data_IF_262032418452
#
_entry.id   IF_262032418452
#
_cell.length_a   1.000
_cell.length_b   1.000
_cell.length_c   1.000
_cell.angle_alpha   90.00
_cell.angle_beta   90.00
_cell.angle_gamma   90.00
#
_symmetry.space_group_name_H-M   'P 1'
#
loop_
_entity.id
_entity.type
_entity.pdbx_description
1 polymer ?
#
# COMPACT_ATOMS: atom_id res chain seq x y z
N UNK A 1 -9.45 -0.40 -16.44
CA UNK A 1 -8.20 -1.24 -16.57
C UNK A 1 -8.32 -1.60 -17.71
N UNK A 2 -6.89 -1.84 -18.74
CA UNK A 2 -7.06 -2.81 -19.56
C UNK A 2 -6.64 -4.16 -19.05
N UNK A 3 -7.56 -5.04 -19.32
CA UNK A 3 -7.47 -6.12 -19.24
C UNK A 3 -7.01 -7.66 -20.70
N UNK A 4 -6.58 -8.44 -20.27
CA UNK A 4 -6.54 -9.54 -21.01
C UNK A 4 -7.67 -10.57 -20.78
N UNK A 5 -8.16 -11.16 -22.12
CA UNK A 5 -9.35 -12.23 -22.44
C UNK A 5 -9.38 -12.89 -20.46
N UNK A 6 -7.90 -13.44 -19.47
CA UNK A 6 -7.89 -13.96 -18.82
C UNK A 6 -7.99 -13.06 -17.41
N UNK A 7 -8.42 -11.82 -17.48
CA UNK A 7 -8.98 -10.94 -16.25
C UNK A 7 -7.38 -10.08 -16.16
N UNK A 8 -6.30 -10.77 -16.55
CA UNK A 8 -5.18 -10.37 -15.96
C UNK A 8 -4.54 -9.06 -16.27
N UNK A 9 -3.53 -8.08 -15.98
CA UNK A 9 -2.86 -7.12 -16.32
C UNK A 9 -2.04 -8.16 -17.85
N UNK A 10 -2.59 -6.92 -19.02
CA UNK A 10 -1.07 -7.24 -20.14
C UNK A 10 0.14 -7.16 -19.50
N UNK A 11 1.08 -7.88 -19.44
CA UNK A 11 2.19 -7.87 -19.37
C UNK A 11 2.99 -6.50 -20.01
N UNK A 12 3.13 -5.36 -20.79
CA UNK A 12 3.45 -4.97 -21.57
C UNK A 12 2.52 -3.55 -20.86
N UNK A 13 1.22 -3.56 -19.86
CA UNK A 13 1.26 -2.27 -19.38
C UNK A 13 1.72 -2.43 -17.57
N UNK A 14 2.07 -3.78 -17.15
CA UNK A 14 3.03 -3.88 -15.98
C UNK A 14 4.21 -3.01 -16.29
N UNK A 15 5.01 -3.70 -17.39
CA UNK A 15 6.14 -2.95 -17.55
C UNK A 15 6.28 -1.85 -17.75
N UNK A 16 5.37 -0.98 -18.88
CA UNK A 16 5.40 0.33 -18.60
C UNK A 16 5.28 1.01 -17.42
N UNK A 17 4.03 0.88 -16.55
CA UNK A 17 3.92 1.60 -15.31
C UNK A 17 4.97 1.49 -14.16
N UNK A 18 6.40 -0.13 -14.47
CA UNK A 18 7.43 -0.11 -13.92
C UNK A 18 8.07 0.96 -14.22
N UNK A 19 8.64 0.80 -15.52
CA UNK A 19 9.67 1.89 -16.28
C UNK A 19 9.41 3.43 -15.65
N UNK A 20 7.84 4.03 -15.79
CA UNK A 20 7.27 5.08 -15.53
C UNK A 20 7.82 5.29 -13.94
N UNK A 21 8.01 4.49 -13.10
CA UNK A 21 7.94 4.06 -11.62
C UNK A 21 9.80 4.67 -11.71
N UNK A 22 10.23 3.68 -12.14
CA UNK A 22 11.84 3.74 -12.04
C UNK A 22 12.22 4.57 -12.68
N UNK A 23 11.78 5.18 -13.83
CA UNK A 23 12.93 6.37 -14.51
C UNK A 23 11.86 7.84 -14.14
N UNK A 24 11.41 7.76 -13.22
CA UNK A 24 10.56 8.87 -12.54
C UNK A 24 12.08 9.84 -12.03
N UNK A 25 12.25 10.80 -12.79
CA UNK A 25 12.67 11.86 -12.19
C UNK A 25 12.52 13.17 -12.47
N UNK A 26 12.42 13.56 -11.00
CA UNK A 26 11.85 15.00 -11.25
C UNK A 26 12.66 16.17 -10.83
N UNK A 27 13.80 15.87 -11.27
CA UNK A 27 15.02 16.92 -11.07
C UNK A 27 14.50 18.02 -12.28
N UNK A 28 14.67 19.21 -11.73
CA UNK A 28 14.25 20.45 -12.81
C UNK A 28 12.56 21.03 -12.85
N UNK A 29 11.94 19.80 -12.25
CA UNK A 29 10.53 20.37 -12.02
C UNK A 29 10.61 20.95 -10.72
N UNK A 30 10.05 22.57 -10.94
CA UNK A 30 10.08 23.30 -9.36
C UNK A 30 8.27 23.01 -8.93
N UNK A 31 7.62 22.19 -8.93
CA UNK A 31 6.44 21.43 -7.87
C UNK A 31 6.45 20.24 -7.83
N UNK A 32 5.95 19.75 -6.74
CA UNK A 32 6.32 18.06 -6.21
C UNK A 32 5.25 17.49 -7.14
N UNK A 33 5.92 16.82 -7.78
CA UNK A 33 4.83 15.11 -8.12
C UNK A 33 4.41 14.29 -7.85
N UNK A 34 4.56 14.45 -6.17
CA UNK A 34 3.93 13.20 -5.00
C UNK A 34 3.13 13.12 -5.22
N UNK A 35 2.34 13.62 -6.00
CA UNK A 35 0.47 13.17 -6.00
C UNK A 35 -0.06 12.47 -7.30
N UNK A 36 1.20 12.98 -8.10
CA UNK A 36 0.96 11.89 -9.40
C UNK A 36 2.25 10.36 -8.97
N UNK A 37 3.46 10.75 -8.21
CA UNK A 37 3.70 9.15 -7.60
C UNK A 37 3.00 8.31 -6.90
N UNK A 38 2.04 9.19 -6.21
CA UNK A 38 1.17 8.22 -5.35
C UNK A 38 0.31 7.68 -6.18
N UNK A 39 -0.50 8.02 -7.04
CA UNK A 39 -0.74 7.57 -8.23
C UNK A 39 -0.62 6.64 -8.85
N UNK A 40 0.26 6.76 -9.01
CA UNK A 40 1.04 5.97 -10.06
C UNK A 40 1.34 4.38 -9.27
N UNK A 41 1.97 4.83 -7.94
CA UNK A 41 2.02 3.30 -6.84
C UNK A 41 0.80 2.62 -6.37
N UNK A 42 -0.68 3.86 -6.32
CA UNK A 42 -1.52 3.14 -5.98
C UNK A 42 -2.21 1.78 -7.31
N UNK A 43 -2.05 2.39 -8.49
CA UNK A 43 -2.17 1.70 -10.07
C UNK A 43 -1.91 0.36 -9.91
N UNK A 44 -0.52 0.27 -9.11
CA UNK A 44 0.06 -1.11 -9.06
C UNK A 44 -0.42 -2.11 -8.52
N UNK A 45 -1.21 -1.52 -7.36
CA UNK A 45 -2.13 -2.00 -6.15
C UNK A 45 -2.84 -2.85 -7.26
N UNK A 46 -3.67 -1.91 -8.20
CA UNK A 46 -4.65 -2.44 -9.08
C UNK A 46 -4.29 -3.45 -10.23
N UNK A 47 -3.07 -4.17 -10.15
CA UNK A 47 -2.81 -4.62 -11.27
C UNK A 47 -3.05 -6.00 -10.86
N UNK A 48 -3.63 -6.96 -11.76
CA UNK A 48 -3.78 -8.87 -11.87
C UNK A 48 -2.57 -9.50 -12.13
N UNK A 49 -1.85 -9.63 -11.15
CA UNK A 49 -0.97 -10.54 -11.92
C UNK A 49 -0.93 -11.98 -11.69
N UNK A 50 -0.18 -12.56 -13.00
CA UNK A 50 -0.26 -13.98 -13.25
C UNK A 50 0.87 -14.99 -12.28
N UNK A 51 0.70 -16.02 -11.98
CA UNK A 51 1.74 -16.62 -11.62
C UNK A 51 3.39 -16.49 -11.62
N UNK A 52 3.47 -16.02 -12.88
CA UNK A 52 4.93 -16.06 -13.86
C UNK A 52 5.51 -14.69 -12.80
N UNK A 53 4.87 -13.60 -12.10
CA UNK A 53 5.25 -12.41 -11.74
C UNK A 53 5.50 -12.73 -9.74
N UNK A 54 5.74 -13.81 -9.69
CA UNK A 54 6.15 -13.60 -7.93
C UNK A 54 7.38 -13.03 -7.79
N UNK A 55 8.58 -13.68 -8.79
CA UNK A 55 9.94 -12.75 -8.45
C UNK A 55 9.67 -11.08 -8.35
N UNK A 56 8.79 -10.67 -9.45
CA UNK A 56 8.64 -9.59 -9.58
C UNK A 56 7.92 -8.68 -8.41
N UNK A 57 7.19 -9.41 -7.51
CA UNK A 57 6.35 -8.76 -6.36
C UNK A 57 7.30 -8.81 -5.09
N UNK A 58 8.30 -9.32 -5.16
CA UNK A 58 9.42 -9.33 -4.46
C UNK A 58 10.43 -7.73 -4.20
N UNK A 59 10.34 -7.67 -5.37
CA UNK A 59 11.28 -6.48 -6.53
C UNK A 59 10.59 -5.25 -6.23
N UNK A 60 9.34 -5.46 -5.93
CA UNK A 60 8.42 -4.38 -5.88
C UNK A 60 8.10 -3.78 -4.20
N UNK A 61 8.13 -4.54 -3.37
CA UNK A 61 8.09 -4.56 -1.83
C UNK A 61 9.38 -3.98 -1.48
N UNK A 62 10.10 -4.73 -2.01
CA UNK A 62 11.54 -3.73 -1.60
C UNK A 62 11.64 -2.24 -2.15
N UNK A 63 10.70 -1.98 -3.04
CA UNK A 63 10.25 -0.69 -3.43
C UNK A 63 9.68 0.03 -3.20
N UNK A 64 8.74 0.06 -2.23
CA UNK A 64 7.55 0.44 -1.36
C UNK A 64 8.17 0.80 -0.39
N UNK A 65 9.14 0.08 0.15
CA UNK A 65 9.57 -0.08 1.59
C UNK A 65 10.57 1.19 1.34
N UNK A 66 11.29 1.45 0.29
CA UNK A 66 12.19 2.54 0.21
C UNK A 66 11.17 3.52 0.06
N UNK A 67 10.22 3.74 -0.49
CA UNK A 67 9.52 5.08 -1.04
C UNK A 67 8.82 5.01 0.65
N UNK A 68 8.15 4.21 1.68
CA UNK A 68 7.96 4.37 2.70
C UNK A 68 9.31 4.99 3.71
N UNK A 69 10.47 4.80 3.48
CA UNK A 69 11.59 5.21 4.28
C UNK A 69 11.63 6.37 4.02
N UNK A 70 11.65 6.87 2.41
CA UNK A 70 11.92 8.11 2.55
C UNK A 70 11.30 9.24 2.54
N UNK A 71 9.93 8.67 2.70
CA UNK A 71 8.55 9.52 2.77
C UNK A 71 9.21 9.87 4.49
N UNK A 72 9.51 8.58 5.10
CA UNK A 72 9.37 9.19 6.78
C UNK A 72 10.66 10.04 6.71
N UNK A 73 11.71 10.07 5.86
CA UNK A 73 13.03 11.16 6.08
C UNK A 73 12.42 11.94 5.74
N UNK A 74 11.98 12.67 4.71
CA UNK A 74 11.37 13.83 4.07
C UNK A 74 9.85 13.56 4.18
N UNK A 75 8.80 14.25 5.09
CA UNK A 75 7.28 13.52 4.29
C UNK A 75 6.88 14.54 3.54
N UNK A 76 6.07 14.07 2.25
CA UNK A 76 5.53 13.88 1.26
C UNK A 76 4.07 15.04 2.64
N UNK A 77 3.43 15.47 1.28
CA UNK A 77 1.99 16.65 1.72
C UNK A 77 1.20 15.52 2.37
N UNK A 78 0.32 15.91 3.78
CA UNK A 78 -0.14 14.44 4.62
C UNK A 78 0.06 13.48 4.59
N UNK A 79 1.29 13.24 4.06
CA UNK A 79 1.85 12.02 3.81
C UNK A 79 0.98 10.75 2.79
N UNK A 80 1.15 11.42 1.88
CA UNK A 80 -0.05 10.90 0.89
C UNK A 80 0.97 9.89 0.13
N UNK A 81 1.91 9.83 0.13
CA UNK A 81 3.12 8.60 -0.52
C UNK A 81 2.82 7.05 0.56
N UNK A 82 2.48 7.53 2.10
CA UNK A 82 2.81 6.69 2.51
C UNK A 82 1.32 6.23 2.68
N UNK A 83 0.32 6.37 2.68
CA UNK A 83 -1.18 6.18 2.51
C UNK A 83 -1.19 5.65 1.46
N UNK A 84 -1.04 6.16 0.08
CA UNK A 84 -0.66 5.27 -0.96
C UNK A 84 0.14 3.62 -0.57
N UNK A 85 1.42 3.64 -0.21
CA UNK A 85 1.98 2.41 -0.31
C UNK A 85 1.27 1.52 0.70
N UNK A 86 0.93 1.83 1.71
CA UNK A 86 -0.15 1.26 2.66
C UNK A 86 -1.07 0.36 1.99
N UNK A 87 -2.08 1.27 0.92
CA UNK A 87 -3.22 0.95 0.36
C UNK A 87 -2.74 -0.32 -0.50
N UNK A 88 -1.41 -0.14 -1.47
CA UNK A 88 -0.80 -0.94 -2.13
C UNK A 88 -0.16 -2.32 -1.69
N UNK A 89 0.38 -2.02 -0.72
CA UNK A 89 0.75 -3.09 0.29
C UNK A 89 -0.88 -3.88 0.53
N UNK A 90 -1.82 -3.10 0.95
CA UNK A 90 -2.83 -4.39 0.86
C UNK A 90 -3.31 -5.11 0.19
N UNK A 91 -3.59 -3.98 -1.20
CA UNK A 91 -4.39 -4.93 -2.17
C UNK A 91 -2.77 -6.01 -2.77
N UNK A 92 -1.74 -6.09 -2.67
CA UNK A 92 -0.82 -7.03 -2.75
C UNK A 92 -1.04 -8.35 -2.13
N UNK A 93 -1.16 -7.91 -0.34
CA UNK A 93 -1.01 -9.14 0.48
C UNK A 93 -2.60 -9.90 -0.01
N UNK A 94 -3.51 -8.89 -0.54
CA UNK A 94 -5.08 -9.58 -0.48
C UNK A 94 -4.78 -10.77 -1.85
N UNK A 95 -4.79 -10.22 -2.47
CA UNK A 95 -3.81 -10.83 -4.09
C UNK A 95 -2.91 -12.04 -3.87
N UNK A 96 -2.11 -12.08 -2.97
CA UNK A 96 -1.27 -12.62 -2.73
C UNK A 96 -0.40 -13.20 -1.46
N UNK A 97 -1.42 -14.56 -1.02
CA UNK A 97 -1.45 -15.02 0.27
C UNK A 97 0.01 -15.83 0.66
N UNK A 98 0.66 -15.75 0.01
CA UNK A 98 2.35 -16.21 0.37
C UNK A 98 3.06 -14.41 0.98
N UNK A 99 2.65 -13.75 0.85
CA UNK A 99 3.61 -11.96 1.25
C UNK A 99 2.50 -11.36 2.46
N UNK A 100 1.45 -12.28 2.38
CA UNK A 100 0.50 -11.94 3.49
C UNK A 100 1.39 -11.39 4.90
N UNK A 101 1.53 -12.42 5.65
CA UNK A 101 2.46 -11.91 6.81
C UNK A 101 2.92 -10.99 7.17
N UNK A 102 4.40 -10.59 5.87
CA UNK A 102 5.11 -9.60 5.42
C UNK A 102 4.46 -8.24 5.23
N UNK A 103 3.31 -8.10 4.78
CA UNK A 103 2.38 -7.08 4.60
C UNK A 103 2.23 -6.77 5.75
N UNK A 104 1.45 -7.50 6.37
CA UNK A 104 0.86 -7.48 7.55
C UNK A 104 1.44 -6.55 8.68
N UNK A 105 2.90 -7.53 8.69
CA UNK A 105 3.95 -6.41 9.58
C UNK A 105 4.48 -5.66 9.89
N UNK A 106 4.52 -5.02 8.32
CA UNK A 106 4.85 -3.68 7.67
C UNK A 106 3.66 -2.64 7.92
N UNK A 107 2.16 -3.32 7.52
CA UNK A 107 0.90 -2.08 7.91
C UNK A 107 1.02 -2.16 9.33
N UNK A 108 0.86 -3.03 10.04
CA UNK A 108 1.18 -2.76 11.58
C UNK A 108 2.05 -1.67 12.42
N UNK A 109 3.06 -1.61 11.56
CA UNK A 109 4.30 -0.46 12.00
C UNK A 109 3.38 0.83 12.30
N UNK A 110 2.76 1.15 11.22
CA UNK A 110 1.73 2.58 11.41
C UNK A 110 0.30 2.50 11.80
N UNK A 111 0.16 1.29 12.65
CA UNK A 111 -0.74 1.92 13.42
C UNK A 111 -0.72 2.84 14.99
N UNK A 112 0.19 2.95 15.21
CA UNK A 112 0.77 4.57 16.63
C UNK A 112 1.14 5.19 15.68
N UNK A 113 1.11 5.61 14.34
CA UNK A 113 1.68 7.05 13.76
C UNK A 113 1.32 8.10 13.87
N UNK A 114 1.91 9.02 14.43
CA UNK A 114 1.67 10.43 14.82
C UNK A 114 0.51 11.12 14.07
N UNK A 115 0.59 10.56 12.25
CA UNK A 115 -1.00 11.63 11.47
C UNK A 115 -1.96 10.91 11.60
N UNK A 116 -3.03 10.88 12.28
CA UNK A 116 -4.06 10.26 12.24
C UNK A 116 -4.58 9.50 11.09
N UNK A 117 -4.56 10.11 9.85
CA UNK A 117 -5.03 9.72 8.58
C UNK A 117 -3.81 8.56 7.99
N UNK A 118 -2.73 8.85 8.82
CA UNK A 118 -2.09 7.19 8.08
C UNK A 118 -2.44 6.22 9.34
N UNK A 119 -2.78 6.56 10.46
CA UNK A 119 -2.92 5.76 11.42
C UNK A 119 -4.36 5.13 11.18
N UNK A 120 -5.71 6.01 10.74
CA UNK A 120 -6.97 5.23 10.09
C UNK A 120 -6.53 4.64 8.76
N UNK A 121 -5.58 4.87 7.38
CA UNK A 121 -5.10 3.79 6.58
C UNK A 121 -4.79 2.66 7.43
N UNK A 122 -3.74 2.47 7.89
CA UNK A 122 -3.32 1.20 8.37
C UNK A 122 -4.44 0.14 9.19
N UNK A 123 -4.75 1.34 10.21
CA UNK A 123 -6.24 0.13 10.56
C UNK A 123 -7.23 -0.68 9.83
N UNK A 124 -7.54 0.36 8.94
CA UNK A 124 -8.71 -0.22 8.14
C UNK A 124 -7.92 -0.93 6.65
N UNK A 125 -6.93 -1.15 6.41
CA UNK A 125 -5.62 -1.90 5.89
C UNK A 125 -5.63 -3.25 6.71
N UNK A 126 -5.35 -3.30 7.70
CA UNK A 126 -5.12 -3.78 8.96
C UNK A 126 -6.59 -5.32 9.01
N UNK A 127 -7.74 -4.42 9.40
CA UNK A 127 -9.29 -4.93 9.13
C UNK A 127 -9.08 -6.11 7.94
N UNK A 128 -9.00 -5.15 6.46
CA UNK A 128 -9.11 -5.91 5.21
C UNK A 128 -8.66 -7.33 5.30
N UNK A 129 -7.08 -7.31 5.58
CA UNK A 129 -6.46 -8.43 5.25
C UNK A 129 -7.00 -9.54 6.61
N UNK A 130 -7.26 -9.20 7.64
CA UNK A 130 -7.70 -9.90 8.95
C UNK A 130 -8.89 -10.52 8.69
N UNK A 131 -9.69 -10.03 8.07
CA UNK A 131 -10.98 -10.47 7.03
C UNK A 131 -10.80 -11.88 6.24
N UNK A 132 -9.75 -11.22 5.67
CA UNK A 132 -9.57 -11.95 4.21
C UNK A 132 -8.95 -13.61 4.97
N UNK A 133 -8.08 -13.16 5.98
CA UNK A 133 -7.28 -14.43 6.32
C UNK A 133 -8.04 -15.31 7.56
N UNK A 134 -8.78 -14.42 8.39
CA UNK A 134 -9.54 -14.88 9.69
C UNK A 134 -10.44 -15.05 9.60
N UNK A 135 -11.27 -14.04 8.91
CA UNK A 135 -12.89 -14.33 8.68
C UNK A 135 -13.64 -12.90 9.62
N UNK A 136 -14.34 -12.84 9.70
CA UNK A 136 -15.26 -12.04 10.43
C UNK A 136 -15.23 -11.65 11.54
N UNK A 137 -15.41 -12.77 12.32
CA UNK A 137 -15.73 -12.41 13.97
C UNK A 137 -14.05 -11.96 14.39
N UNK A 138 -12.46 -12.37 13.81
CA UNK A 138 -11.38 -11.49 13.77
C UNK A 138 -11.49 -10.27 13.38
N UNK A 139 -12.02 -9.87 12.28
CA UNK A 139 -11.68 -8.55 11.94
C UNK A 139 -12.82 -7.27 12.81
N UNK A 140 -13.49 -7.84 13.62
CA UNK A 140 -14.55 -7.45 14.29
C UNK A 140 -13.67 -7.75 15.70
N UNK A 141 -13.29 -8.25 16.33
CA UNK A 141 -12.64 -8.26 17.16
C UNK A 141 -11.00 -7.27 17.32
N UNK A 142 -10.18 -7.62 16.01
CA UNK A 142 -9.84 -6.07 15.40
C UNK A 142 -10.13 -4.78 15.80
N UNK A 143 -11.15 -4.94 15.35
CA UNK A 143 -11.84 -3.23 15.29
C UNK A 143 -12.08 -3.04 16.36
N UNK A 144 -12.92 -3.39 17.85
CA UNK A 144 -12.85 -3.35 18.61
C UNK A 144 -11.73 -3.16 19.92
N UNK A 145 -10.46 -3.52 19.72
CA UNK A 145 -9.25 -3.01 19.76
C UNK A 145 -8.91 -1.70 19.38
N UNK A 146 -9.52 -1.88 17.79
CA UNK A 146 -8.82 -0.13 17.42
C UNK A 146 -9.45 0.96 18.02
N UNK A 147 -11.10 0.94 18.41
CA UNK A 147 -11.79 2.13 18.79
C UNK A 147 -11.15 2.07 20.44
N UNK A 148 -10.69 1.14 21.19
CA UNK A 148 -10.21 0.96 22.39
C UNK A 148 -9.22 1.96 22.50
N UNK A 149 -8.36 1.90 21.48
CA UNK A 149 -6.60 2.17 21.11
C UNK A 149 -6.84 3.57 20.98
N UNK A 150 -7.81 3.79 19.74
CA UNK A 150 -7.88 5.53 19.10
C UNK A 150 -8.42 6.85 20.13
N UNK A 151 -6.77 7.62 19.93
CA UNK A 151 -6.74 8.32 21.41
C UNK A 151 -7.87 9.70 20.50
N UNK A 152 -8.16 9.80 18.98
CA UNK A 152 -9.14 10.58 18.25
C UNK A 152 -9.96 10.44 18.47
N UNK A 153 -10.71 9.27 18.75
CA UNK A 153 -12.10 9.25 19.12
C UNK A 153 -12.61 9.82 20.46
N UNK A 154 -11.38 10.33 21.66
CA UNK A 154 -11.79 10.41 22.89
C UNK A 154 -11.93 11.74 23.18
N UNK A 155 -11.66 12.74 21.79
CA UNK A 155 -11.49 13.90 22.18
C UNK A 155 -10.58 14.64 23.07
N UNK A 156 -10.03 16.10 22.45
CA UNK A 156 -9.52 16.98 23.26
C UNK A 156 -9.30 17.46 25.10
#
# INVERSE_FOLDING_TARGET
>A
MVRSLDKKSPREAIEFILQLLKYNDNNGNPYSDVYWLATLIQSIGELELGKQHISFITSLLKRLERFLQSDRSTPSYNWILTMACIQTLTQIGLKTPSVLPLVYDWIKSFRNFEYWKVRLQANKSLLSLEFYNNGLDAALSLFLDYLDEESCFRGM
#
